data_IF_056156959796
#
_entry.id   IF_056156959796
#
_cell.length_a   1.000
_cell.length_b   1.000
_cell.length_c   1.000
_cell.angle_alpha   90.00
_cell.angle_beta   90.00
_cell.angle_gamma   90.00
#
_symmetry.space_group_name_H-M   'P 1'
#
loop_
_entity.id
_entity.type
_entity.pdbx_description
1 polymer ?
#
# COMPACT_ATOMS: atom_id res chain seq x y z
N UNK A 1 -9.16 2.63 -11.59
CA UNK A 1 -8.45 4.12 -10.89
C UNK A 1 -6.89 3.79 -11.04
N UNK A 2 -6.08 4.78 -11.14
CA UNK A 2 -4.55 4.92 -11.40
C UNK A 2 -3.71 5.42 -10.10
N UNK A 3 -2.71 4.29 -9.34
CA UNK A 3 -1.98 4.48 -8.31
C UNK A 3 -1.08 4.77 -8.58
N UNK A 4 0.10 5.48 -8.11
CA UNK A 4 1.38 5.40 -8.01
C UNK A 4 2.58 4.81 -6.80
N UNK A 5 3.21 3.91 -7.88
CA UNK A 5 3.72 3.37 -7.26
C UNK A 5 5.59 3.09 -6.87
N UNK A 6 5.97 3.52 -5.73
CA UNK A 6 7.38 3.59 -5.53
C UNK A 6 7.92 2.27 -5.85
N UNK A 7 9.04 1.75 -6.46
CA UNK A 7 9.92 0.23 -7.14
C UNK A 7 11.16 1.03 -6.27
N UNK A 8 11.56 0.02 -5.52
CA UNK A 8 12.87 -0.16 -4.83
C UNK A 8 13.51 -1.46 -5.07
N UNK A 9 14.71 -1.25 -5.49
CA UNK A 9 15.74 -2.74 -5.58
C UNK A 9 16.14 -3.02 -4.24
N UNK A 10 15.86 -4.58 -4.04
CA UNK A 10 16.56 -4.95 -2.84
C UNK A 10 18.09 -5.92 -3.26
N UNK A 11 18.52 -6.86 -2.67
CA UNK A 11 19.63 -7.56 -2.24
C UNK A 11 18.83 -8.85 -3.11
N UNK A 12 18.04 -9.22 -2.27
CA UNK A 12 16.96 -10.69 -3.22
C UNK A 12 15.63 -9.98 -3.79
N UNK A 13 15.16 -9.28 -5.06
CA UNK A 13 14.08 -9.35 -5.38
C UNK A 13 13.75 -7.30 -5.30
N UNK A 14 12.48 -6.86 -5.43
CA UNK A 14 11.70 -6.10 -5.64
C UNK A 14 10.78 -5.52 -4.83
N UNK A 15 11.09 -4.74 -4.27
CA UNK A 15 10.08 -4.44 -3.32
C UNK A 15 9.06 -2.99 -3.96
N UNK A 16 7.77 -2.77 -3.74
CA UNK A 16 6.60 -1.38 -3.83
C UNK A 16 5.84 -1.15 -2.69
N UNK A 17 5.76 0.22 -2.70
CA UNK A 17 4.83 0.81 -1.56
C UNK A 17 4.02 2.14 -2.68
N UNK A 18 2.75 1.92 -2.36
CA UNK A 18 1.97 3.04 -2.79
C UNK A 18 1.44 4.17 -2.12
N UNK A 19 2.40 5.21 -2.06
CA UNK A 19 2.08 6.75 -1.54
C UNK A 19 0.29 6.64 -0.94
N UNK A 20 -0.07 6.40 -1.85
CA UNK A 20 -1.52 7.23 -1.63
C UNK A 20 -2.40 5.81 -0.93
N UNK A 21 -1.61 4.65 -0.87
CA UNK A 21 -2.42 3.67 0.23
C UNK A 21 -0.93 3.58 1.30
N UNK A 22 -1.25 4.24 2.22
CA UNK A 22 -0.30 4.18 3.41
C UNK A 22 -0.35 2.91 4.15
N UNK A 23 0.32 2.08 3.84
CA UNK A 23 0.36 0.05 4.58
C UNK A 23 0.43 -0.59 3.57
N UNK A 24 0.17 -0.14 2.18
CA UNK A 24 0.42 -0.78 1.14
C UNK A 24 2.17 -1.14 0.74
N UNK A 25 2.25 -2.49 1.25
CA UNK A 25 3.45 -3.17 0.95
C UNK A 25 3.50 -3.93 -0.12
N UNK A 26 4.25 -4.13 -1.26
CA UNK A 26 4.61 -5.54 -1.89
C UNK A 26 5.44 -6.02 -2.36
N UNK A 27 6.28 -7.19 -2.20
CA UNK A 27 7.44 -7.67 -3.04
C UNK A 27 7.47 -8.89 -4.16
N UNK A 28 8.53 -8.64 -4.97
CA UNK A 28 8.49 -9.64 -5.97
C UNK A 28 9.38 -9.93 -6.41
N UNK A 29 9.92 -11.09 -6.76
CA UNK A 29 11.28 -11.37 -7.64
C UNK A 29 11.20 -10.54 -9.33
N UNK A 30 10.29 -10.50 -9.80
CA UNK A 30 10.28 -10.11 -11.03
C UNK A 30 9.10 -8.89 -11.14
N UNK A 31 9.44 -8.15 -12.40
CA UNK A 31 8.44 -6.75 -11.96
C UNK A 31 7.59 -6.87 -12.18
N UNK A 32 6.89 -8.29 -13.17
CA UNK A 32 5.22 -8.46 -13.65
C UNK A 32 4.65 -9.55 -12.53
N UNK A 33 5.55 -9.73 -11.24
CA UNK A 33 5.42 -10.49 -10.09
C UNK A 33 4.77 -9.37 -9.17
N UNK A 34 5.68 -8.34 -9.16
CA UNK A 34 5.18 -7.32 -8.39
C UNK A 34 4.04 -6.51 -8.77
N UNK A 35 3.88 -6.02 -9.96
CA UNK A 35 2.67 -6.21 -11.09
C UNK A 35 1.54 -6.47 -10.15
N UNK A 36 1.34 -7.84 -10.46
CA UNK A 36 0.59 -8.90 -10.08
C UNK A 36 0.22 -8.52 -8.76
N UNK A 37 0.75 -8.65 -7.75
CA UNK A 37 0.68 -8.71 -6.50
C UNK A 37 0.59 -7.09 -5.72
N UNK A 38 1.06 -5.99 -6.66
CA UNK A 38 0.34 -4.68 -6.55
C UNK A 38 -1.01 -4.61 -6.83
N UNK A 39 -1.61 -5.05 -7.78
CA UNK A 39 -2.85 -5.02 -7.72
C UNK A 39 -4.27 -6.28 -6.84
N UNK A 40 -3.40 -7.14 -6.39
CA UNK A 40 -4.13 -7.96 -5.44
C UNK A 40 -4.16 -7.21 -4.20
N UNK A 41 -2.70 -6.40 -4.14
CA UNK A 41 -2.83 -5.76 -2.45
C UNK A 41 -3.92 -4.46 -2.11
N UNK A 42 -3.81 -3.83 -4.10
CA UNK A 42 -4.70 -2.85 -3.62
C UNK A 42 -5.99 -3.00 -3.73
N UNK A 43 -6.78 -4.42 -4.07
CA UNK A 43 -7.75 -4.64 -4.26
C UNK A 43 -8.22 -5.01 -2.80
N UNK A 44 -7.27 -5.65 -1.87
CA UNK A 44 -7.39 -6.10 -1.05
C UNK A 44 -7.58 -5.04 0.25
N UNK A 45 -6.44 -3.90 -0.02
CA UNK A 45 -6.63 -2.53 0.96
C UNK A 45 -8.66 -1.86 0.54
N UNK A 46 -8.66 -1.97 -0.70
CA UNK A 46 -9.88 -1.39 -0.69
C UNK A 46 -11.00 -1.98 -0.44
N UNK A 47 -10.74 -3.15 -0.22
CA UNK A 47 -12.12 -4.11 0.48
C UNK A 47 -11.67 -4.05 2.10
N UNK A 48 -10.70 -3.64 2.32
CA UNK A 48 -10.74 -3.68 3.72
C UNK A 48 -11.32 -2.46 4.48
N UNK A 49 -10.86 -1.61 3.54
CA UNK A 49 -11.08 0.29 3.92
C UNK A 49 -12.20 0.58 4.35
N UNK A 50 -12.81 0.62 5.69
CA UNK A 50 -13.63 1.15 6.35
C UNK A 50 -14.18 2.70 5.83
N UNK A 51 -15.39 2.50 5.46
CA UNK A 51 -15.34 4.50 5.11
C UNK A 51 -15.13 5.03 6.47
N UNK A 52 -14.06 6.21 6.68
CA UNK A 52 -13.74 7.09 7.44
C UNK A 52 -12.30 6.60 7.54
N UNK A 53 -11.76 5.72 7.03
CA UNK A 53 -9.99 5.82 7.47
C UNK A 53 -9.32 6.98 6.78
N UNK A 54 -9.23 8.31 7.75
CA UNK A 54 -8.05 9.11 8.13
C UNK A 54 -7.10 8.73 8.04
N UNK A 55 -5.99 8.47 6.97
CA UNK A 55 -4.68 7.90 7.83
C UNK A 55 -3.78 9.75 7.26
N UNK A 56 -4.19 10.27 9.08
CA UNK A 56 -3.12 11.18 9.37
C UNK A 56 -2.11 10.71 10.43
N UNK A 57 -0.63 10.51 9.33
CA UNK A 57 0.02 10.39 10.94
C UNK A 57 0.23 11.71 11.86
N UNK A 58 -0.74 12.82 11.92
CA UNK A 58 -0.62 13.82 12.84
C UNK A 58 -1.28 13.09 14.23
N UNK A 59 -0.49 12.16 14.80
CA UNK A 59 -0.32 12.21 16.87
C UNK A 59 -1.29 13.51 17.08
N UNK A 60 -2.58 13.47 17.18
CA UNK A 60 -3.60 13.82 18.09
C UNK A 60 -4.51 13.30 18.79
N UNK A 61 -5.46 12.55 19.46
CA UNK A 61 -6.66 12.88 20.14
C UNK A 61 -7.78 11.83 18.90
N UNK A 62 -7.99 10.54 19.13
CA UNK A 62 -8.75 9.91 19.41
C UNK A 62 -9.53 10.22 20.86
N UNK A 63 -10.01 11.32 21.00
CA UNK A 63 -11.83 11.07 21.86
C UNK A 63 -12.24 10.11 21.63
N UNK A 64 -12.14 8.78 22.24
CA UNK A 64 -13.48 7.65 22.89
C UNK A 64 -14.57 8.61 23.55
N UNK A 65 -15.81 8.82 23.55
CA UNK A 65 -17.00 8.98 24.17
C UNK A 65 -16.76 7.79 24.80
#
# INVERSE_FOLDING_TARGET
MTFEAIIHKAEKGLWAEVPDLLGCFTQGESLQELESNLHEAIEGWLLAAEPGQRVTCQGTGALFE
#
